data_IF_115976026017
#
_entry.id   IF_115976026017
#
_cell.length_a   1.000
_cell.length_b   1.000
_cell.length_c   1.000
_cell.angle_alpha   90.00
_cell.angle_beta   90.00
_cell.angle_gamma   90.00
#
_symmetry.space_group_name_H-M   'P 1'
#
loop_
_entity.id
_entity.type
_entity.pdbx_description
1 polymer ?
#
# COMPACT_ATOMS: atom_id res chain seq x y z
N UNK A 1 56.13 19.37 45.62
CA UNK A 1 56.06 18.69 44.10
C UNK A 1 54.22 18.03 44.30
N UNK A 2 53.68 18.88 43.64
CA UNK A 2 52.08 18.27 43.24
C UNK A 2 52.09 17.10 41.70
N UNK A 3 51.88 16.24 41.88
CA UNK A 3 51.03 15.94 40.56
C UNK A 3 50.15 15.66 40.22
N UNK A 4 49.87 16.68 39.22
CA UNK A 4 48.50 16.66 38.79
C UNK A 4 48.41 15.05 37.44
N UNK A 5 47.21 14.35 38.37
CA UNK A 5 46.52 13.91 37.49
C UNK A 5 45.76 14.18 36.38
N UNK A 6 45.80 13.91 35.01
CA UNK A 6 44.93 14.22 34.15
C UNK A 6 44.06 13.17 33.83
N UNK A 7 42.43 13.32 34.12
CA UNK A 7 41.74 11.94 34.12
C UNK A 7 41.37 12.56 32.60
N UNK A 8 41.66 11.85 31.44
CA UNK A 8 41.13 11.67 30.18
C UNK A 8 39.70 11.02 30.27
N UNK A 9 38.72 11.59 30.10
CA UNK A 9 37.37 11.20 29.94
C UNK A 9 37.08 11.07 28.62
N UNK A 10 37.27 10.01 28.03
CA UNK A 10 37.00 9.47 26.65
C UNK A 10 35.67 9.48 26.46
N UNK A 11 34.86 10.60 25.75
CA UNK A 11 33.72 10.94 25.54
C UNK A 11 33.33 10.06 24.48
N UNK A 12 32.83 8.92 24.33
CA UNK A 12 31.98 8.00 23.60
C UNK A 12 31.44 8.54 23.06
N UNK A 13 31.60 8.87 21.39
CA UNK A 13 30.29 9.42 20.88
C UNK A 13 29.22 7.96 20.12
N UNK A 14 28.69 7.93 21.11
CA UNK A 14 27.76 6.81 20.77
C UNK A 14 26.74 7.97 19.38
N UNK A 15 27.32 7.74 18.23
CA UNK A 15 26.91 8.08 16.86
C UNK A 15 25.58 6.92 17.31
N UNK A 16 23.90 8.03 17.33
CA UNK A 16 22.77 7.77 16.89
C UNK A 16 23.30 7.69 15.75
N UNK A 17 23.40 6.77 14.68
CA UNK A 17 22.77 6.31 13.65
C UNK A 17 21.14 6.31 13.78
N UNK A 18 20.74 8.02 12.94
CA UNK A 18 19.52 8.31 12.54
C UNK A 18 19.13 6.67 11.90
N UNK A 19 18.07 5.93 11.90
CA UNK A 19 17.45 4.81 11.39
C UNK A 19 17.28 5.79 9.96
N UNK A 20 18.19 5.53 9.23
CA UNK A 20 17.90 6.08 8.20
C UNK A 20 16.40 5.51 7.56
N UNK A 21 15.55 6.56 6.83
CA UNK A 21 14.22 6.21 6.67
C UNK A 21 14.49 5.57 5.18
N UNK A 22 13.85 4.58 5.19
CA UNK A 22 13.96 2.97 3.73
C UNK A 22 12.74 2.89 3.54
N UNK A 23 12.63 2.31 2.33
CA UNK A 23 11.07 1.74 1.52
C UNK A 23 11.92 0.32 0.51
N UNK A 24 13.52 0.13 0.66
CA UNK A 24 14.27 -0.68 -0.19
C UNK A 24 15.10 -1.65 1.20
N UNK A 25 15.01 -2.70 0.61
CA UNK A 25 15.75 -3.24 1.64
C UNK A 25 16.07 -4.83 1.14
N UNK A 26 17.49 -5.09 1.32
CA UNK A 26 18.19 -6.14 0.76
C UNK A 26 18.13 -7.48 1.84
N UNK A 27 17.44 -8.23 1.29
CA UNK A 27 17.62 -9.49 2.09
C UNK A 27 18.29 -10.91 1.90
N UNK A 28 19.27 -11.64 2.67
CA UNK A 28 20.19 -12.12 2.82
C UNK A 28 20.08 -13.08 3.53
N UNK A 29 20.65 -14.11 3.73
CA UNK A 29 21.20 -15.67 4.42
C UNK A 29 22.23 -16.35 4.25
N UNK A 30 23.14 -16.93 4.70
CA UNK A 30 24.19 -17.73 4.92
C UNK A 30 23.70 -19.12 3.68
N UNK A 31 22.48 -19.19 3.44
CA UNK A 31 21.97 -20.64 2.56
C UNK A 31 21.37 -20.34 0.88
N UNK A 32 21.86 -18.65 0.46
CA UNK A 32 21.67 -17.83 -0.39
C UNK A 32 23.20 -17.42 -1.21
N UNK A 33 22.63 -17.71 -2.46
CA UNK A 33 23.89 -17.61 -3.65
C UNK A 33 24.08 -15.92 -3.93
N UNK A 34 22.80 -15.58 -4.42
CA UNK A 34 22.39 -14.44 -4.45
C UNK A 34 21.24 -13.34 -3.85
N UNK A 35 21.47 -12.01 -3.50
CA UNK A 35 20.72 -11.40 -2.21
C UNK A 35 19.08 -11.53 -3.07
N UNK A 36 18.13 -11.35 -2.57
CA UNK A 36 16.50 -10.95 -2.72
C UNK A 36 16.52 -9.36 -2.24
N UNK A 37 15.18 -9.23 -2.31
CA UNK A 37 14.63 -7.40 -2.05
C UNK A 37 13.60 -7.63 -1.91
N UNK A 38 13.05 -6.57 -0.94
CA UNK A 38 11.76 -5.86 -0.77
C UNK A 38 11.81 -4.76 -1.27
N UNK A 39 10.36 -3.82 -1.83
CA UNK A 39 10.76 -2.79 -1.90
C UNK A 39 8.97 -2.41 -1.65
N UNK A 40 8.68 -1.15 -0.64
CA UNK A 40 7.54 -0.75 -0.83
C UNK A 40 6.86 0.10 -1.39
N UNK A 41 5.93 -0.13 -2.35
CA UNK A 41 5.23 0.46 -3.19
C UNK A 41 4.17 1.16 -2.71
N UNK A 42 3.86 2.68 -3.31
CA UNK A 42 2.65 3.60 -2.88
C UNK A 42 1.35 3.30 -4.22
N UNK A 43 0.31 3.09 -3.76
CA UNK A 43 -0.23 2.83 -5.10
C UNK A 43 -1.08 4.05 -5.84
N UNK A 44 -1.00 5.10 -4.93
CA UNK A 44 -1.16 6.23 -5.66
C UNK A 44 0.01 6.91 -6.17
N UNK A 45 1.53 6.05 -6.27
CA UNK A 45 2.78 6.78 -6.92
C UNK A 45 2.86 6.46 -8.20
N UNK A 46 3.15 7.70 -9.18
CA UNK A 46 3.45 7.49 -10.87
C UNK A 46 5.21 6.39 -10.37
N UNK A 47 5.13 4.89 -11.76
CA UNK A 47 6.28 4.54 -11.84
C UNK A 47 7.58 5.12 -12.23
N UNK A 48 7.68 6.77 -12.06
CA UNK A 48 8.66 7.15 -12.98
C UNK A 48 9.42 7.24 -11.43
N UNK A 49 8.82 7.40 -10.39
CA UNK A 49 9.08 7.48 -8.62
C UNK A 49 10.12 6.57 -8.63
N UNK A 50 9.93 5.23 -8.99
CA UNK A 50 11.19 4.63 -9.43
C UNK A 50 12.56 4.73 -9.33
N UNK A 51 12.44 6.08 -10.43
CA UNK A 51 14.52 6.81 -10.02
C UNK A 51 14.53 7.21 -8.79
N UNK A 52 13.99 7.80 -7.88
CA UNK A 52 14.05 8.36 -6.79
C UNK A 52 14.58 7.44 -5.58
N UNK A 53 14.14 6.42 -5.33
CA UNK A 53 14.39 5.03 -4.58
C UNK A 53 15.84 4.30 -5.23
N UNK A 54 17.04 4.60 -3.84
CA UNK A 54 18.45 4.53 -4.32
C UNK A 54 18.18 3.05 -4.50
N UNK A 55 18.73 2.39 -5.16
CA UNK A 55 19.28 1.13 -5.92
C UNK A 55 18.10 0.42 -6.45
N UNK A 56 16.83 1.10 -6.67
CA UNK A 56 15.70 0.12 -7.01
C UNK A 56 16.05 -0.21 -8.61
N UNK A 57 16.78 -0.10 -9.27
CA UNK A 57 16.67 -0.37 -10.74
C UNK A 57 18.04 -1.39 -10.25
N UNK A 58 19.05 -1.13 -9.72
CA UNK A 58 19.91 -1.89 -9.27
C UNK A 58 18.89 -3.26 -8.80
N UNK A 59 18.57 -3.41 -8.47
CA UNK A 59 17.92 -4.14 -7.77
C UNK A 59 16.85 -4.98 -8.32
N UNK A 60 16.20 -4.51 -9.15
CA UNK A 60 15.86 -5.10 -10.20
C UNK A 60 16.62 -6.07 -11.15
N UNK A 61 17.43 -5.32 -11.68
CA UNK A 61 18.64 -6.07 -12.97
C UNK A 61 19.40 -7.05 -11.88
N UNK A 62 19.57 -7.34 -10.69
CA UNK A 62 20.03 -7.99 -10.27
C UNK A 62 19.57 -9.29 -9.93
N UNK A 63 17.95 -9.08 -9.64
CA UNK A 63 17.08 -10.50 -9.25
C UNK A 63 16.92 -11.31 -10.53
N UNK A 64 16.28 -12.39 -10.34
CA UNK A 64 15.68 -13.44 -11.36
C UNK A 64 14.78 -13.12 -11.51
N UNK A 65 13.94 -12.76 -10.77
CA UNK A 65 11.94 -12.35 -10.73
C UNK A 65 11.61 -11.49 -9.84
N UNK A 66 10.66 -11.15 -9.96
CA UNK A 66 9.70 -9.88 -9.36
C UNK A 66 8.47 -10.72 -8.79
N UNK A 67 8.22 -10.23 -7.91
CA UNK A 67 7.34 -10.95 -7.37
C UNK A 67 6.49 -9.22 -6.84
N UNK A 68 4.99 -8.95 -7.04
CA UNK A 68 3.82 -7.89 -6.85
C UNK A 68 3.13 -8.60 -5.39
N UNK A 69 2.55 -7.99 -4.96
CA UNK A 69 1.28 -8.25 -4.38
C UNK A 69 0.48 -9.56 -5.16
N UNK A 70 -0.14 -9.01 -6.15
CA UNK A 70 -0.65 -9.58 -7.43
C UNK A 70 0.32 -9.81 -8.52
N UNK A 71 0.17 -10.74 -9.37
CA UNK A 71 0.83 -10.74 -10.76
C UNK A 71 0.28 -10.57 -11.66
N UNK A 72 1.29 -9.36 -12.29
CA UNK A 72 0.30 -8.01 -13.41
C UNK A 72 -0.23 -8.91 -14.42
N UNK A 73 0.15 -10.00 -14.92
CA UNK A 73 -0.43 -10.86 -15.78
C UNK A 73 -2.12 -11.41 -15.08
N UNK A 74 -2.59 -11.42 -14.50
CA UNK A 74 -3.42 -12.16 -14.10
C UNK A 74 -4.45 -10.81 -13.93
N UNK A 75 -3.83 -9.20 -13.60
CA UNK A 75 -4.57 -8.16 -13.88
C UNK A 75 -4.86 -7.80 -15.14
N UNK A 76 -4.56 -8.10 -16.37
CA UNK A 76 -4.68 -8.43 -17.62
C UNK A 76 -5.43 -8.94 -18.33
N UNK A 77 -5.78 -10.30 -17.64
CA UNK A 77 -6.57 -11.87 -17.86
C UNK A 77 -8.15 -10.78 -17.85
N UNK A 78 -8.75 -11.53 -19.08
CA UNK A 78 -9.99 -10.65 -18.84
C UNK A 78 -11.45 -11.58 -17.90
N UNK A 79 -11.04 -12.92 -17.74
CA UNK A 79 -11.95 -13.76 -17.00
C UNK A 79 -11.36 -13.10 -15.54
N UNK A 80 -10.50 -12.78 -15.07
CA UNK A 80 -10.01 -12.12 -13.62
C UNK A 80 -10.31 -10.89 -13.65
N UNK A 81 -10.48 -10.31 -14.68
CA UNK A 81 -11.26 -9.14 -14.87
C UNK A 81 -12.70 -8.84 -14.58
N UNK A 82 -13.45 -9.76 -15.31
CA UNK A 82 -14.91 -9.82 -14.95
C UNK A 82 -15.34 -10.18 -13.54
N UNK A 83 -14.20 -11.07 -13.15
CA UNK A 83 -14.29 -11.80 -11.68
C UNK A 83 -14.12 -10.38 -10.59
N UNK A 84 -13.15 -9.23 -10.68
CA UNK A 84 -12.89 -8.20 -10.27
C UNK A 84 -14.04 -7.25 -9.74
N UNK A 85 -14.14 -7.33 -11.17
CA UNK A 85 -16.09 -6.13 -11.62
C UNK A 85 -17.37 -6.55 -10.96
N UNK A 86 -16.82 -7.88 -11.03
CA UNK A 86 -18.65 -8.62 -10.62
C UNK A 86 -18.21 -8.24 -8.52
N UNK A 87 -17.47 -8.32 -8.25
CA UNK A 87 -17.14 -7.80 -6.84
C UNK A 87 -16.92 -6.66 -6.34
N UNK A 88 -16.91 -5.53 -7.39
CA UNK A 88 -17.19 -4.27 -7.24
C UNK A 88 -18.21 -3.83 -7.46
N UNK A 89 -19.35 -4.28 -7.88
CA UNK A 89 -20.44 -4.22 -8.00
C UNK A 89 -21.50 -4.57 -6.77
N UNK A 90 -22.61 -3.66 -6.77
CA UNK A 90 -23.81 -4.23 -6.17
C UNK A 90 -24.83 -5.16 -7.19
N UNK A 91 -25.43 -6.06 -6.08
CA UNK A 91 -26.28 -7.25 -6.99
C UNK A 91 -27.50 -6.95 -7.26
N UNK A 92 -28.39 -7.55 -7.94
CA UNK A 92 -29.99 -7.39 -8.04
C UNK A 92 -30.20 -6.28 -8.86
N UNK A 93 -29.57 -5.22 -9.60
CA UNK A 93 -29.50 -4.42 -10.17
C UNK A 93 -29.92 -3.22 -9.79
N UNK A 94 -29.69 -3.23 -8.40
CA UNK A 94 -29.60 -1.94 -7.13
C UNK A 94 -28.56 -1.32 -7.58
N UNK A 95 -28.55 0.25 -6.92
CA UNK A 95 -27.39 1.37 -6.95
C UNK A 95 -27.53 1.51 -5.82
N UNK A 96 -26.16 2.42 -5.14
CA UNK A 96 -26.03 3.04 -3.97
C UNK A 96 -27.17 3.81 -3.38
N UNK A 97 -27.93 3.92 -4.22
CA UNK A 97 -28.93 5.25 -3.69
C UNK A 97 -30.45 4.07 -2.97
N UNK A 98 -30.29 2.52 -3.38
CA UNK A 98 -30.85 1.69 -3.11
C UNK A 98 -30.50 1.38 -1.57
N UNK A 99 -29.31 1.40 -0.82
CA UNK A 99 -28.82 1.12 -0.03
C UNK A 99 -28.46 2.45 0.90
N UNK A 100 -28.09 3.21 0.59
CA UNK A 100 -28.15 4.41 1.20
C UNK A 100 -29.29 5.28 1.84
N UNK A 101 -29.87 5.70 3.00
CA UNK A 101 -30.76 6.21 3.45
C UNK A 101 -30.66 7.97 2.64
N UNK A 102 -32.01 8.57 2.33
CA UNK A 102 -31.66 9.99 1.69
C UNK A 102 -30.95 10.69 2.18
N UNK A 103 -30.55 10.55 3.73
CA UNK A 103 -29.98 11.65 4.46
C UNK A 103 -28.59 11.62 4.14
N UNK A 104 -27.85 9.96 3.85
CA UNK A 104 -26.43 9.50 3.16
C UNK A 104 -26.15 9.90 1.99
N UNK A 105 -27.22 9.92 1.51
CA UNK A 105 -26.94 9.99 -0.15
C UNK A 105 -26.84 11.85 -0.09
N UNK A 106 -27.51 12.46 0.16
CA UNK A 106 -27.67 13.75 0.34
C UNK A 106 -25.99 14.01 0.65
N UNK A 107 -25.40 13.77 1.82
CA UNK A 107 -23.96 13.91 2.38
C UNK A 107 -22.83 13.60 1.30
N UNK A 108 -23.21 11.60 0.70
CA UNK A 108 -22.58 11.91 -0.60
C UNK A 108 -22.29 12.74 -1.82
N UNK A 109 -23.87 13.60 -2.36
CA UNK A 109 -23.81 14.33 -3.45
C UNK A 109 -22.50 15.54 -3.15
N UNK A 110 -22.70 16.05 -1.76
CA UNK A 110 -22.91 16.97 -1.08
C UNK A 110 -20.89 17.18 -1.19
N UNK A 111 -20.42 16.07 -0.58
CA UNK A 111 -19.23 15.62 -1.10
C UNK A 111 -18.56 15.35 -2.28
N UNK A 112 -19.16 14.64 -2.95
CA UNK A 112 -18.56 14.58 -4.57
C UNK A 112 -19.07 15.95 -5.23
N UNK A 113 -19.72 16.42 -4.95
CA UNK A 113 -19.28 18.02 -5.47
C UNK A 113 -18.61 18.44 -5.01
N UNK A 114 -18.23 18.76 -3.90
CA UNK A 114 -16.39 19.51 -3.43
C UNK A 114 -15.65 18.77 -4.09
N UNK A 115 -15.12 17.38 -4.38
CA UNK A 115 -14.42 16.93 -5.14
C UNK A 115 -14.57 17.30 -6.34
N UNK A 116 -15.64 17.15 -7.56
CA UNK A 116 -15.35 16.86 -8.74
C UNK A 116 -16.29 18.49 -9.66
N UNK A 117 -16.79 19.09 -8.41
CA UNK A 117 -17.53 20.46 -9.08
C UNK A 117 -18.59 20.12 -9.32
N UNK A 118 -19.53 18.70 -9.03
CA UNK A 118 -20.89 18.19 -9.78
C UNK A 118 -21.41 17.20 -8.64
N UNK A 119 -22.62 17.02 -8.17
CA UNK A 119 -23.35 16.11 -7.66
C UNK A 119 -23.06 14.68 -8.04
N UNK A 120 -23.14 13.91 -7.14
CA UNK A 120 -23.07 11.98 -7.54
C UNK A 120 -24.59 11.98 -8.13
N UNK A 121 -25.68 12.69 -7.71
CA UNK A 121 -27.19 12.25 -8.36
C UNK A 121 -27.14 13.16 -9.96
N UNK A 122 -25.77 13.58 -10.54
CA UNK A 122 -26.06 13.97 -11.60
C UNK A 122 -26.05 12.77 -12.85
N UNK A 123 -26.67 12.45 -13.69
CA UNK A 123 -27.01 11.21 -14.16
C UNK A 123 -25.79 11.09 -14.90
N UNK A 124 -24.97 11.24 -15.38
CA UNK A 124 -23.62 11.01 -16.35
C UNK A 124 -22.84 10.22 -14.89
N UNK A 125 -22.86 10.52 -14.34
CA UNK A 125 -21.76 10.21 -13.01
C UNK A 125 -22.47 8.92 -12.41
N UNK A 126 -24.44 9.30 -11.81
CA UNK A 126 -24.94 8.58 -11.39
C UNK A 126 -24.54 6.85 -12.20
N UNK A 127 -24.75 7.27 -13.83
CA UNK A 127 -24.49 5.85 -14.88
C UNK A 127 -23.09 5.04 -14.61
N UNK A 128 -22.11 6.30 -14.61
CA UNK A 128 -21.14 5.27 -14.50
C UNK A 128 -20.51 4.99 -12.88
N UNK A 129 -21.08 5.42 -11.68
CA UNK A 129 -20.58 4.83 -10.33
C UNK A 129 -21.74 4.17 -9.29
N UNK A 130 -23.04 4.70 -9.74
CA UNK A 130 -23.86 4.44 -8.90
C UNK A 130 -24.40 2.82 -9.14
N UNK A 131 -23.59 1.67 -9.78
CA UNK A 131 -23.71 0.48 -9.01
C UNK A 131 -22.64 -0.09 -8.73
N UNK A 132 -21.59 0.89 -8.19
CA UNK A 132 -20.73 0.35 -7.73
C UNK A 132 -20.74 0.39 -5.87
N UNK A 133 -20.39 -0.72 -5.15
CA UNK A 133 -20.11 -0.73 -3.72
C UNK A 133 -19.93 0.13 -2.74
N UNK A 134 -20.52 0.63 -1.65
CA UNK A 134 -19.79 2.06 -1.00
C UNK A 134 -18.25 1.86 -0.94
N UNK A 135 -17.64 0.22 -0.88
CA UNK A 135 -15.95 0.64 -0.34
C UNK A 135 -15.43 0.65 -1.96
N UNK A 136 -16.24 0.15 -3.25
CA UNK A 136 -15.89 0.30 -4.82
C UNK A 136 -15.84 2.06 -4.70
N UNK A 137 -17.27 2.84 -4.19
CA UNK A 137 -16.69 3.97 -4.58
C UNK A 137 -15.82 5.06 -3.67
N UNK A 138 -15.79 4.79 -2.54
CA UNK A 138 -15.09 5.09 -1.90
C UNK A 138 -13.67 4.85 -2.29
N UNK A 139 -13.18 3.95 -2.64
CA UNK A 139 -11.83 3.94 -2.83
C UNK A 139 -11.18 4.95 -4.67
N UNK A 140 -13.18 4.78 -5.83
CA UNK A 140 -13.26 5.51 -6.39
C UNK A 140 -12.77 6.81 -6.75
N UNK A 141 -12.97 7.59 -5.36
CA UNK A 141 -13.37 8.80 -4.84
C UNK A 141 -12.13 8.90 -4.52
N UNK A 142 -11.39 8.39 -3.86
CA UNK A 142 -10.11 8.67 -3.09
C UNK A 142 -9.06 8.84 -4.64
N UNK A 143 -9.01 7.98 -5.32
CA UNK A 143 -8.12 8.00 -6.69
C UNK A 143 -8.51 9.45 -7.27
N UNK A 144 -9.59 9.95 -7.35
CA UNK A 144 -10.12 11.41 -7.97
C UNK A 144 -9.31 12.32 -6.96
N UNK A 145 -9.57 12.75 -5.76
CA UNK A 145 -9.14 13.21 -5.00
C UNK A 145 -7.54 13.02 -5.08
N UNK A 146 -6.60 12.37 -4.72
CA UNK A 146 -5.25 12.22 -5.36
C UNK A 146 -4.85 12.57 -6.53
N UNK A 147 -5.21 12.55 -7.73
CA UNK A 147 -5.49 12.85 -9.50
C UNK A 147 -5.83 14.15 -9.10
N UNK A 148 -6.59 15.43 -8.17
CA UNK A 148 -6.53 16.53 -7.99
C UNK A 148 -5.37 17.50 -7.32
N UNK A 149 -5.19 16.35 -6.20
CA UNK A 149 -4.02 16.87 -5.16
C UNK A 149 -2.85 16.96 -6.40
N UNK A 150 -2.27 16.11 -7.17
CA UNK A 150 -1.09 16.46 -7.82
C UNK A 150 -1.12 16.51 -8.94
N UNK A 151 -2.13 17.42 -9.34
CA UNK A 151 -2.63 18.71 -10.64
C UNK A 151 -2.54 17.09 -11.71
N UNK A 152 -3.03 16.27 -11.90
CA UNK A 152 -2.92 15.42 -13.41
C UNK A 152 -1.16 14.92 -13.51
N UNK A 153 -0.15 15.32 -12.85
CA UNK A 153 0.90 14.22 -12.75
C UNK A 153 1.06 12.98 -12.63
N UNK A 154 -0.48 11.96 -12.21
CA UNK A 154 -0.69 10.74 -11.75
C UNK A 154 -1.01 9.99 -13.01
N UNK A 155 -0.43 9.08 -13.33
CA UNK A 155 -0.94 8.44 -14.47
C UNK A 155 -1.60 6.99 -13.46
N UNK A 156 -2.61 6.69 -13.66
CA UNK A 156 -3.24 5.42 -13.19
C UNK A 156 -2.84 4.04 -13.73
N UNK A 157 -2.34 3.88 -15.07
CA UNK A 157 -2.39 3.29 -15.71
C UNK A 157 -0.11 3.31 -15.56
N UNK A 158 -0.01 4.06 -15.21
CA UNK A 158 1.74 3.71 -14.37
C UNK A 158 1.85 3.45 -13.28
N UNK A 159 0.90 3.13 -12.34
CA UNK A 159 1.30 2.92 -10.92
C UNK A 159 2.94 2.11 -10.97
N UNK A 160 3.56 2.36 -9.55
CA UNK A 160 4.65 2.04 -9.47
C UNK A 160 4.31 0.24 -9.16
N UNK A 161 3.48 0.05 -8.66
CA UNK A 161 3.28 -1.27 -8.31
C UNK A 161 3.50 -2.00 -9.60
N UNK A 162 2.34 -1.79 -10.96
CA UNK A 162 2.57 -2.32 -12.15
C UNK A 162 3.70 -1.66 -12.90
N UNK A 163 4.87 -0.78 -12.42
CA UNK A 163 5.42 -0.19 -13.59
C UNK A 163 6.67 -1.08 -13.33
N UNK A 164 7.19 -1.60 -11.55
CA UNK A 164 8.16 -2.45 -10.72
C UNK A 164 8.22 -3.84 -12.06
N UNK A 165 6.71 -4.34 -12.28
CA UNK A 165 6.56 -5.63 -12.92
C UNK A 165 7.14 -5.26 -14.24
N UNK A 166 6.52 -4.45 -15.02
CA UNK A 166 6.59 -4.37 -16.16
C UNK A 166 7.88 -4.34 -16.55
N UNK A 167 9.03 -3.54 -15.68
CA UNK A 167 10.48 -3.02 -16.29
C UNK A 167 10.85 -4.52 -16.07
N UNK A 168 10.46 -5.62 -15.20
CA UNK A 168 11.09 -6.54 -14.69
C UNK A 168 10.80 -7.63 -16.26
N UNK A 169 9.47 -7.22 -17.02
CA UNK A 169 9.08 -8.29 -18.09
C UNK A 169 9.34 -8.00 -19.29
N UNK A 170 9.68 -6.55 -19.22
CA UNK A 170 10.67 -5.77 -20.72
C UNK A 170 11.87 -6.42 -20.27
N UNK A 171 12.51 -6.98 -19.48
CA UNK A 171 14.05 -7.49 -19.25
C UNK A 171 14.39 -9.34 -19.28
N UNK A 172 13.22 -9.45 -19.80
CA UNK A 172 12.54 -10.91 -19.26
C UNK A 172 12.58 -11.73 -18.60
N UNK A 173 12.62 -10.94 -17.56
CA UNK A 173 12.40 -11.76 -15.84
C UNK A 173 10.77 -12.11 -15.78
N UNK A 174 10.32 -13.23 -14.70
CA UNK A 174 9.36 -13.71 -14.55
C UNK A 174 9.02 -12.73 -13.67
N UNK A 175 7.41 -12.60 -13.90
CA UNK A 175 6.68 -11.87 -12.47
C UNK A 175 5.67 -12.94 -11.98
N UNK A 176 5.29 -12.71 -10.68
CA UNK A 176 4.57 -13.55 -9.59
C UNK A 176 3.67 -12.61 -9.04
N UNK A 177 2.74 -13.38 -7.98
CA UNK A 177 2.15 -12.67 -6.92
C UNK A 177 2.41 -13.68 -5.82
N UNK A 178 2.32 -12.60 -4.57
CA UNK A 178 2.89 -13.35 -3.04
C UNK A 178 1.19 -13.57 -2.84
N UNK A 179 -0.13 -12.83 -3.77
CA UNK A 179 -1.61 -13.59 -3.26
C UNK A 179 -1.90 -13.62 -4.57
N UNK A 180 -3.36 -14.12 -4.59
CA UNK A 180 -4.17 -14.08 -5.90
C UNK A 180 -4.92 -12.87 -5.82
N UNK A 181 -5.48 -12.20 -6.90
CA UNK A 181 -6.28 -11.28 -7.39
C UNK A 181 -7.77 -11.59 -6.43
N UNK A 182 -8.33 -12.53 -6.69
CA UNK A 182 -9.87 -12.93 -5.56
C UNK A 182 -9.00 -12.75 -4.56
N UNK A 183 -8.37 -13.45 -4.09
CA UNK A 183 -8.24 -13.08 -2.49
C UNK A 183 -8.31 -11.74 -1.49
N UNK A 184 -7.75 -11.09 -2.51
CA UNK A 184 -7.79 -9.15 -2.26
C UNK A 184 -8.98 -9.03 -2.53
N UNK A 185 -9.53 -9.03 -3.96
CA UNK A 185 -10.97 -8.06 -4.11
C UNK A 185 -11.74 -8.72 -3.19
N UNK A 186 -11.70 -9.92 -2.57
CA UNK A 186 -12.57 -10.71 -1.42
C UNK A 186 -12.54 -10.27 -0.04
N UNK A 187 -11.27 -9.71 0.26
CA UNK A 187 -11.11 -9.37 1.16
C UNK A 187 -11.24 -7.64 1.77
N UNK A 188 -11.36 -7.21 0.05
CA UNK A 188 -11.99 -5.92 0.42
C UNK A 188 -13.41 -5.36 0.35
N UNK A 189 -13.94 -6.12 -0.71
CA UNK A 189 -15.35 -6.25 -1.36
C UNK A 189 -16.43 -7.41 -1.32
N UNK A 190 -16.09 -7.75 -0.14
CA UNK A 190 -17.01 -8.87 0.04
C UNK A 190 -17.14 -9.00 1.47
N UNK A 191 -17.30 -8.10 1.85
CA UNK A 191 -17.71 -7.68 3.34
C UNK A 191 -19.20 -6.95 3.31
N UNK A 192 -20.14 -7.41 4.57
CA UNK A 192 -21.70 -6.79 4.85
C UNK A 192 -21.66 -5.56 4.30
N UNK A 193 -22.48 -5.29 3.77
CA UNK A 193 -22.74 -4.01 2.84
C UNK A 193 -22.64 -2.75 3.92
N UNK A 194 -23.46 -3.51 5.16
CA UNK A 194 -23.81 -2.20 6.12
C UNK A 194 -22.67 -1.84 6.63
N UNK A 195 -20.99 -2.30 6.85
CA UNK A 195 -20.12 -1.83 7.20
C UNK A 195 -19.40 -1.18 5.99
N UNK A 196 -19.27 -1.36 4.93
CA UNK A 196 -19.10 -0.09 4.03
C UNK A 196 -19.77 0.55 3.59
N UNK A 197 -21.24 0.97 4.08
CA UNK A 197 -21.72 2.33 3.89
C UNK A 197 -21.24 2.91 5.63
N UNK A 198 -20.82 2.23 6.58
CA UNK A 198 -20.59 2.89 7.81
C UNK A 198 -18.80 3.70 7.66
N UNK A 199 -18.17 2.66 6.74
CA UNK A 199 -17.16 2.96 6.17
C UNK A 199 -16.88 4.42 5.38
N UNK A 200 -17.79 4.01 4.42
CA UNK A 200 -17.82 5.73 3.29
C UNK A 200 -18.26 7.16 4.00
N UNK A 201 -19.44 6.41 5.03
CA UNK A 201 -20.37 7.84 5.36
C UNK A 201 -18.87 7.98 6.71
N UNK A 202 -18.16 7.28 7.43
CA UNK A 202 -17.14 7.99 7.86
C UNK A 202 -15.80 8.88 7.48
N UNK A 203 -15.60 8.23 6.16
CA UNK A 203 -14.74 8.60 5.28
C UNK A 203 -15.41 9.96 4.98
N UNK A 204 -16.55 10.58 4.36
CA UNK A 204 -17.65 11.81 3.95
C UNK A 204 -17.58 12.61 5.42
N UNK A 205 -17.66 12.26 6.83
CA UNK A 205 -17.69 13.11 7.78
C UNK A 205 -16.36 13.20 8.20
N UNK A 206 -15.32 12.74 7.74
CA UNK A 206 -14.08 13.64 8.48
C UNK A 206 -13.06 13.26 7.29
N UNK A 207 -13.62 14.06 6.58
CA UNK A 207 -12.51 14.15 5.41
C UNK A 207 -11.65 14.91 5.56
N UNK A 208 -11.63 15.91 6.37
CA UNK A 208 -10.80 16.90 6.33
C UNK A 208 -8.98 15.99 7.40
N UNK A 209 -9.70 14.72 8.18
CA UNK A 209 -8.85 14.14 8.42
C UNK A 209 -7.79 13.25 7.85
N UNK A 210 -9.24 12.54 6.78
CA UNK A 210 -8.44 11.85 5.97
C UNK A 210 -7.50 12.08 4.59
N UNK A 211 -7.79 13.36 4.19
CA UNK A 211 -7.10 14.49 3.52
C UNK A 211 -5.84 14.69 4.18
N UNK A 212 -5.46 14.62 5.42
CA UNK A 212 -4.54 15.22 6.40
C UNK A 212 -3.18 13.88 6.65
N UNK A 213 -4.24 13.03 6.79
CA UNK A 213 -3.41 11.56 6.94
C UNK A 213 -2.95 11.20 5.62
N UNK A 214 -3.72 11.49 4.37
CA UNK A 214 -3.21 11.40 3.07
C UNK A 214 -2.05 11.77 2.61
N UNK A 215 -2.04 13.22 2.83
CA UNK A 215 -0.46 13.72 2.79
C UNK A 215 0.20 13.94 3.51
N UNK A 216 0.20 13.79 5.29
CA UNK A 216 1.12 12.43 5.91
C UNK A 216 1.94 11.30 5.31
N UNK A 217 0.59 10.32 4.31
CA UNK A 217 1.48 9.14 3.54
C UNK A 217 2.35 9.51 2.81
N UNK A 218 1.61 10.22 1.38
CA UNK A 218 2.39 10.89 0.75
C UNK A 218 4.07 11.34 1.03
N UNK A 219 4.03 12.39 2.32
CA UNK A 219 5.20 13.03 3.03
C UNK A 219 5.95 11.71 3.37
N UNK A 220 5.40 10.60 3.81
CA UNK A 220 6.36 9.90 4.75
C UNK A 220 7.19 8.31 3.62
N UNK A 221 5.79 8.64 2.33
CA UNK A 221 6.66 7.75 1.16
C UNK A 221 7.84 8.27 0.36
N UNK A 222 7.85 9.78 0.09
CA UNK A 222 8.70 10.25 -0.31
C UNK A 222 9.61 10.74 0.70
N UNK A 223 9.80 10.72 1.97
CA UNK A 223 11.01 10.76 2.82
C UNK A 223 11.53 9.27 3.19
N UNK A 224 10.36 7.99 2.26
CA UNK A 224 11.34 6.53 2.20
C UNK A 224 11.44 6.36 3.62
N UNK A 225 9.93 6.60 4.39
CA UNK A 225 10.06 6.07 5.88
C UNK A 225 8.95 5.20 6.13
N UNK A 226 9.77 3.71 6.16
CA UNK A 226 8.40 2.66 6.33
C UNK A 226 7.96 2.79 7.58
N UNK A 227 8.67 2.82 8.59
CA UNK A 227 8.12 3.42 10.33
C UNK A 227 7.16 4.08 10.54
N UNK A 228 7.16 5.35 9.97
CA UNK A 228 6.56 6.58 9.94
C UNK A 228 5.31 6.25 9.12
N UNK A 229 5.62 5.66 7.41
CA UNK A 229 4.57 4.93 7.09
C UNK A 229 3.66 4.17 7.84
N UNK A 230 3.86 3.10 8.63
CA UNK A 230 3.11 2.00 9.56
C UNK A 230 2.40 2.94 10.85
N UNK A 231 2.88 3.75 11.09
CA UNK A 231 2.46 4.86 12.32
C UNK A 231 1.55 5.63 11.84
N UNK A 232 1.57 5.95 10.95
CA UNK A 232 0.44 6.82 9.74
C UNK A 232 -0.70 5.93 9.45
N UNK A 233 -0.71 4.96 8.95
CA UNK A 233 -1.39 3.91 8.72
C UNK A 233 -2.17 3.33 10.03
N UNK A 234 -1.37 3.34 11.17
CA UNK A 234 -2.23 3.11 12.08
C UNK A 234 -2.74 3.95 13.39
N UNK A 235 -2.90 5.13 12.65
CA UNK A 235 -3.56 6.23 13.22
C UNK A 235 -5.34 6.46 13.17
N UNK A 236 -5.29 6.71 14.60
CA UNK A 236 -6.74 6.65 15.44
C UNK A 236 -7.31 8.37 15.43
N UNK A 237 -8.56 8.30 15.20
CA UNK A 237 -9.25 9.61 15.37
C UNK A 237 -9.74 9.28 17.25
N UNK A 238 -9.85 8.61 17.57
CA UNK A 238 -10.29 7.97 18.62
C UNK A 238 -12.34 7.96 18.91
N UNK A 239 -12.61 7.83 17.55
CA UNK A 239 -14.21 7.52 17.64
C UNK A 239 -14.46 6.63 17.07
N UNK A 240 -15.90 6.29 16.84
CA UNK A 240 -16.66 5.25 15.96
C UNK A 240 -15.85 5.03 14.26
N UNK A 241 -15.08 5.35 14.12
CA UNK A 241 -15.09 5.69 12.75
C UNK A 241 -13.20 5.07 12.50
N UNK A 242 -12.85 4.75 13.71
CA UNK A 242 -11.01 4.21 13.45
C UNK A 242 -11.77 2.42 12.90
N UNK A 243 -10.67 2.17 12.10
CA UNK A 243 -10.23 0.94 11.57
C UNK A 243 -10.55 0.19 12.84
N UNK A 244 -10.90 -0.91 13.25
CA UNK A 244 -11.00 -1.96 13.81
C UNK A 244 -9.77 -2.51 14.29
N UNK A 245 -8.94 -3.29 14.91
CA UNK A 245 -7.93 -4.07 15.06
C UNK A 245 -8.25 -5.29 14.39
N UNK A 246 -9.20 -6.46 14.43
CA UNK A 246 -9.52 -7.06 13.56
C UNK A 246 -9.02 -6.81 11.93
N UNK A 247 -9.95 -5.89 11.56
CA UNK A 247 -9.59 -5.41 10.08
C UNK A 247 -8.10 -5.14 9.43
N UNK A 248 -7.56 -4.32 10.63
CA UNK A 248 -6.41 -4.16 10.04
C UNK A 248 -5.24 -5.62 10.38
N UNK A 249 -5.75 -6.15 11.34
CA UNK A 249 -5.15 -7.47 11.52
C UNK A 249 -5.07 -8.42 9.93
N UNK A 250 -6.52 -8.21 9.37
CA UNK A 250 -6.64 -8.63 8.01
C UNK A 250 -5.76 -8.09 7.11
N UNK A 251 -6.40 -6.90 6.88
CA UNK A 251 -6.04 -5.88 6.06
C UNK A 251 -4.63 -6.13 5.32
N UNK A 252 -3.35 -6.03 7.03
CA UNK A 252 -1.86 -6.07 6.83
C UNK A 252 -1.29 -7.34 7.67
N UNK A 253 -1.39 -7.39 8.56
CA UNK A 253 -0.47 -7.80 9.48
C UNK A 253 -0.82 -9.64 9.21
N UNK A 254 -1.76 -10.35 9.04
CA UNK A 254 -2.87 -11.35 8.76
C UNK A 254 -1.87 -12.05 7.44
N UNK A 255 -2.03 -11.08 6.38
CA UNK A 255 -0.66 -10.91 4.75
C UNK A 255 0.39 -11.30 5.36
N UNK A 256 0.95 -10.21 5.84
CA UNK A 256 2.44 -10.37 6.26
C UNK A 256 2.78 -11.51 6.85
N UNK A 257 2.31 -11.69 7.88
CA UNK A 257 2.90 -13.31 7.91
C UNK A 257 2.76 -14.83 6.98
N UNK A 258 1.85 -14.45 6.53
CA UNK A 258 1.86 -15.28 5.12
C UNK A 258 3.12 -15.40 4.04
N UNK A 259 3.29 -14.03 3.79
CA UNK A 259 4.29 -13.49 2.86
C UNK A 259 5.44 -14.23 3.51
N UNK A 260 5.91 -13.74 4.53
CA UNK A 260 7.18 -14.31 5.38
C UNK A 260 7.09 -16.30 5.53
N UNK A 261 6.05 -16.69 5.68
CA UNK A 261 5.72 -17.98 5.59
C UNK A 261 6.50 -18.76 3.66
N UNK A 262 6.25 -18.03 2.79
CA UNK A 262 6.39 -17.84 1.72
C UNK A 262 7.54 -17.68 0.97
N UNK A 263 7.91 -16.51 1.31
CA UNK A 263 9.17 -15.87 0.83
C UNK A 263 10.79 -16.93 1.16
N UNK A 264 10.69 -17.93 1.94
CA UNK A 264 12.11 -18.36 2.41
C UNK A 264 12.06 -19.62 1.50
N UNK A 265 11.04 -20.33 0.62
CA UNK A 265 10.84 -21.03 -0.53
C UNK A 265 11.03 -20.51 -1.66
N UNK A 266 10.31 -19.21 -1.98
CA UNK A 266 10.83 -18.26 -3.30
C UNK A 266 12.18 -18.19 -3.17
N UNK A 267 12.74 -17.55 -2.32
CA UNK A 267 13.97 -16.78 -2.60
C UNK A 267 15.40 -18.19 -2.75
N UNK A 268 15.07 -19.28 -2.03
CA UNK A 268 15.57 -20.87 -2.18
C UNK A 268 16.21 -20.60 -3.63
N UNK A 269 14.85 -20.78 -4.54
CA UNK A 269 14.90 -21.14 -5.75
C UNK A 269 15.58 -20.15 -6.86
N UNK A 270 15.24 -18.88 -6.51
CA UNK A 270 15.66 -17.66 -7.31
C UNK A 270 15.78 -16.14 -6.87
N UNK A 271 16.84 -15.51 -6.88
CA UNK A 271 16.80 -14.39 -6.06
C UNK A 271 15.56 -13.11 -6.89
N UNK A 272 15.02 -13.13 -5.76
CA UNK A 272 13.74 -12.41 -6.05
C UNK A 272 13.62 -10.52 -5.38
N UNK A 273 12.80 -9.51 -6.10
CA UNK A 273 12.59 -8.66 -5.74
C UNK A 273 11.02 -8.56 -5.19
N UNK A 274 10.65 -8.09 -4.14
CA UNK A 274 9.46 -8.31 -4.32
C UNK A 274 8.82 -6.83 -3.79
N UNK A 275 7.80 -6.33 -4.30
CA UNK A 275 6.82 -4.96 -4.24
C UNK A 275 5.88 -4.66 -3.45
N UNK A 276 5.02 -4.65 -2.55
CA UNK A 276 4.29 -4.69 -1.54
C UNK A 276 4.76 -3.15 -1.41
N UNK A 277 2.73 -3.13 -1.18
CA UNK A 277 2.74 -1.72 -0.31
C UNK A 277 3.43 -1.24 0.76
N UNK A 278 4.01 -0.05 0.78
CA UNK A 278 5.05 0.28 1.94
C UNK A 278 4.68 0.46 3.22
N UNK A 279 3.49 0.34 3.69
CA UNK A 279 2.43 -0.25 5.07
C UNK A 279 2.47 -1.39 5.11
N UNK A 280 3.49 -2.21 4.84
CA UNK A 280 3.76 -3.77 4.51
C UNK A 280 5.05 -4.16 5.70
N UNK A 281 5.81 -2.93 5.08
CA UNK A 281 7.18 -2.62 6.04
C UNK A 281 7.81 -2.84 7.10
N UNK A 282 7.01 -1.58 7.97
CA UNK A 282 7.71 -1.37 9.43
C UNK A 282 6.58 -1.76 9.95
N UNK A 283 7.36 -1.10 11.51
CA UNK A 283 6.90 -2.12 12.79
C UNK A 283 7.09 -3.32 12.95
N UNK A 284 6.61 -3.76 14.25
CA UNK A 284 7.31 -4.76 14.83
C UNK A 284 6.35 -6.43 13.92
N UNK A 285 5.52 -5.71 13.65
CA UNK A 285 4.39 -6.88 13.26
C UNK A 285 4.51 -6.53 11.33
N UNK A 286 5.46 -5.41 11.27
CA UNK A 286 5.73 -5.29 9.20
C UNK A 286 7.12 -6.56 9.07
N UNK A 287 6.99 -6.89 7.48
CA UNK A 287 7.93 -8.21 6.74
C UNK A 287 8.96 -8.01 7.07
N UNK A 288 9.51 -6.73 7.41
CA UNK A 288 11.15 -6.36 7.06
C UNK A 288 11.51 -6.73 8.63
N UNK A 289 10.39 -6.95 9.72
CA UNK A 289 11.42 -7.45 11.19
C UNK A 289 10.89 -9.00 11.49
N UNK A 290 9.52 -9.20 10.72
CA UNK A 290 9.28 -10.88 10.49
C UNK A 290 10.04 -11.64 9.65
N UNK A 291 11.12 -11.14 8.62
CA UNK A 291 12.15 -12.13 8.06
C UNK A 291 12.98 -12.10 8.53
N UNK A 292 13.34 -10.74 9.81
CA UNK A 292 14.55 -10.35 10.81
C UNK A 292 14.82 -12.03 11.87
N UNK A 293 13.25 -12.05 12.09
CA UNK A 293 12.77 -13.08 13.31
C UNK A 293 12.91 -14.28 12.75
N UNK A 294 12.95 -14.73 11.56
CA UNK A 294 12.88 -16.02 10.86
C UNK A 294 14.80 -16.41 10.46
N UNK A 295 15.38 -15.13 10.93
CA UNK A 295 16.82 -15.64 10.70
C UNK A 295 17.30 -14.85 9.60
N UNK A 296 16.78 -13.99 9.18
CA UNK A 296 17.18 -13.15 7.19
C UNK A 296 18.37 -12.26 8.22
N UNK A 297 18.91 -11.89 7.56
CA UNK A 297 19.26 -10.56 7.67
C UNK A 297 19.31 -9.53 6.75
N UNK A 298 18.26 -8.51 6.88
CA UNK A 298 17.64 -7.49 5.79
C UNK A 298 17.95 -6.21 6.39
N UNK A 299 18.62 -5.48 5.43
CA UNK A 299 19.52 -4.03 5.74
C UNK A 299 18.72 -3.34 4.09
N UNK A 300 18.22 -1.76 4.71
CA UNK A 300 18.08 -0.90 3.67
C UNK A 300 18.67 -0.86 2.98
N UNK A 301 19.01 -0.53 1.80
CA UNK A 301 19.53 -0.10 0.02
C UNK A 301 19.91 1.28 0.62
N UNK A 302 21.02 1.86 0.66
CA UNK A 302 21.39 3.17 0.65
C UNK A 302 22.11 3.66 -0.91
#
# INVERSE_FOLDING_TARGET
MIKKFITIIALAATTFMSANAQILYRITSDKQQKPSYIIGTFHLEDGSYLDQIPGARAAIDEVEQVYGEIDINTMTNPDSMAIMQAHLMIENDKTIKDILTPEQFDKLDKYVESIVGTKFSNPLLFQQMGKMKPAALDQALEIVKVLKMKQGQFDQNNIIDNYIQNVAKEKGKKTNGLETLAFQTNLIFDRPIAEMVEELMCTIDNNEFEDKQMQMLIDAYHAQDAEKLMDITLMKMGNRCDVTDEYMDNLLFNRNKNWVKAIPSIIKEHSTLFAVGAGHLGGEKGVVNLLRKVGYKVEGVK
#
